data_IF_512001873349
#
_entry.id   IF_512001873349
#
_cell.length_a   1.000
_cell.length_b   1.000
_cell.length_c   1.000
_cell.angle_alpha   90.00
_cell.angle_beta   90.00
_cell.angle_gamma   90.00
#
_symmetry.space_group_name_H-M   'P 1'
#
loop_
_entity.id
_entity.type
_entity.pdbx_description
1 polymer ?
#
# COMPACT_ATOMS: atom_id res chain seq x y z
N UNK A 1 25.51 3.77 15.17
CA UNK A 1 24.74 4.89 14.73
C UNK A 1 23.59 4.57 13.94
N UNK A 2 22.52 5.52 14.47
CA UNK A 2 21.85 5.28 13.48
C UNK A 2 21.21 6.51 12.58
N UNK A 3 20.03 6.70 11.58
CA UNK A 3 19.24 7.26 11.07
C UNK A 3 18.45 7.61 11.77
N UNK A 4 17.50 8.14 11.37
CA UNK A 4 15.95 8.70 12.15
C UNK A 4 15.38 9.05 11.15
N UNK A 5 14.08 8.85 11.05
CA UNK A 5 13.01 9.93 10.01
C UNK A 5 11.59 9.88 10.69
N UNK A 6 11.10 10.28 10.29
CA UNK A 6 9.38 11.11 10.51
C UNK A 6 8.91 10.45 9.67
N UNK A 7 8.03 9.82 9.44
CA UNK A 7 7.13 9.24 8.20
C UNK A 7 5.72 9.79 8.35
N UNK A 8 4.68 10.36 7.59
CA UNK A 8 3.46 11.32 7.26
C UNK A 8 2.90 10.34 6.13
N UNK A 9 1.34 10.84 6.65
CA UNK A 9 0.52 10.66 4.95
C UNK A 9 -0.15 9.25 5.49
N UNK A 10 -0.45 8.56 4.29
CA UNK A 10 -1.10 7.20 4.19
C UNK A 10 -0.28 6.16 4.14
N UNK A 11 -0.46 4.56 4.56
CA UNK A 11 0.05 3.54 4.59
C UNK A 11 1.37 3.58 3.67
N UNK A 12 1.27 3.64 2.23
CA UNK A 12 1.96 2.98 1.30
C UNK A 12 2.45 3.88 1.55
N UNK A 13 2.40 5.50 1.54
CA UNK A 13 3.41 6.67 1.89
C UNK A 13 4.43 6.28 2.94
N UNK A 14 4.10 6.51 4.29
CA UNK A 14 5.21 5.54 5.23
C UNK A 14 5.32 4.95 4.97
N UNK A 15 5.25 3.60 4.55
CA UNK A 15 6.08 2.63 4.12
C UNK A 15 7.43 2.76 2.87
N UNK A 16 6.89 3.80 2.23
CA UNK A 16 8.21 3.86 0.67
C UNK A 16 9.05 4.80 2.11
N UNK A 17 8.90 5.47 2.59
CA UNK A 17 9.62 6.20 3.52
C UNK A 17 10.60 5.29 4.46
N UNK A 18 9.89 4.44 5.22
CA UNK A 18 10.29 3.46 5.49
C UNK A 18 11.54 2.92 5.32
N UNK A 19 11.16 2.16 3.94
CA UNK A 19 11.70 1.08 3.43
C UNK A 19 13.10 1.38 2.65
N UNK A 20 12.28 2.67 2.01
CA UNK A 20 14.31 3.74 1.50
C UNK A 20 14.91 4.14 1.99
N UNK A 21 14.95 4.62 3.34
CA UNK A 21 15.91 4.60 4.16
C UNK A 21 16.04 3.38 5.14
N UNK A 22 15.84 2.44 4.97
CA UNK A 22 16.25 1.63 5.86
C UNK A 22 17.33 0.85 4.91
N UNK A 23 16.95 0.93 4.06
CA UNK A 23 18.27 0.43 2.64
C UNK A 23 19.46 1.17 2.39
N UNK A 24 19.54 2.78 2.79
CA UNK A 24 20.09 3.64 3.33
C UNK A 24 20.76 3.28 4.32
N UNK A 25 20.26 3.17 5.82
CA UNK A 25 20.90 2.53 6.78
C UNK A 25 21.62 1.45 6.41
N UNK A 26 21.02 0.40 5.84
CA UNK A 26 22.19 -0.81 6.08
C UNK A 26 22.91 -0.88 5.16
N UNK A 27 22.96 0.20 3.72
CA UNK A 27 24.31 0.42 3.50
C UNK A 27 25.64 1.09 3.89
N UNK A 28 24.82 1.92 4.96
CA UNK A 28 26.12 2.82 5.82
C UNK A 28 26.17 1.45 7.52
N UNK A 29 25.74 0.65 7.39
CA UNK A 29 26.09 -0.64 8.78
C UNK A 29 25.65 0.29 9.81
N UNK A 30 24.13 0.97 9.85
CA UNK A 30 23.22 1.64 10.58
C UNK A 30 22.19 1.24 10.60
N UNK A 31 21.39 0.71 12.23
CA UNK A 31 20.15 0.85 11.91
C UNK A 31 19.24 1.95 11.59
N UNK A 32 17.87 1.86 11.17
CA UNK A 32 16.66 2.89 10.96
C UNK A 32 16.11 3.36 12.28
N UNK A 33 16.10 4.19 12.62
CA UNK A 33 14.72 5.04 14.02
C UNK A 33 13.65 5.52 12.90
N UNK A 34 12.39 5.28 13.26
CA UNK A 34 11.21 5.74 12.62
C UNK A 34 10.27 6.00 13.81
N UNK A 35 10.08 7.02 13.56
CA UNK A 35 8.88 8.23 14.59
C UNK A 35 7.63 7.70 13.51
N UNK A 36 6.74 6.58 13.65
CA UNK A 36 5.75 6.40 12.84
C UNK A 36 4.49 7.26 13.15
N UNK A 37 4.32 8.09 12.58
CA UNK A 37 3.44 9.23 13.05
C UNK A 37 1.97 8.95 12.57
N UNK A 38 1.32 8.88 13.41
CA UNK A 38 -0.06 8.29 12.97
C UNK A 38 -0.86 9.20 12.33
N UNK A 39 -2.12 9.84 11.11
CA UNK A 39 -2.64 10.17 11.09
C UNK A 39 -3.77 9.22 10.54
N UNK A 40 -4.98 10.30 10.34
CA UNK A 40 -6.25 10.03 9.66
C UNK A 40 -6.51 8.74 8.62
N UNK A 41 -5.12 9.08 7.47
CA UNK A 41 -5.47 8.03 6.43
C UNK A 41 -4.41 7.14 6.73
N UNK A 42 -3.51 7.26 8.27
CA UNK A 42 -2.91 5.58 8.69
C UNK A 42 -2.65 5.85 10.32
N UNK A 43 -3.63 5.24 10.73
CA UNK A 43 -3.78 5.61 12.46
C UNK A 43 -3.32 4.31 13.30
N UNK A 44 -3.01 3.03 12.28
CA UNK A 44 -2.40 1.77 13.10
C UNK A 44 -1.27 2.05 12.61
N UNK A 45 -0.54 1.52 13.82
CA UNK A 45 1.34 1.60 13.80
C UNK A 45 1.76 0.35 12.89
N UNK A 46 2.78 0.40 12.47
CA UNK A 46 3.71 -0.39 11.52
C UNK A 46 3.79 -2.14 12.11
N UNK A 47 3.68 -2.15 13.44
CA UNK A 47 3.87 -4.15 14.04
C UNK A 47 2.34 -4.14 14.30
N UNK A 48 1.31 -3.37 14.21
CA UNK A 48 0.16 -4.24 13.99
C UNK A 48 -0.57 -4.58 12.73
N UNK A 49 0.42 -4.11 11.64
CA UNK A 49 -0.18 -4.77 10.48
C UNK A 49 0.97 -5.75 9.46
N UNK A 50 2.40 -5.21 9.66
CA UNK A 50 3.26 -6.07 9.33
C UNK A 50 4.03 -6.68 11.04
N UNK A 51 5.30 -7.66 10.51
CA UNK A 51 6.24 -8.66 11.12
C UNK A 51 7.20 -7.72 11.01
N UNK A 52 7.80 -7.93 12.14
CA UNK A 52 9.17 -7.12 12.66
C UNK A 52 10.09 -6.86 11.13
N UNK A 53 11.51 -6.08 10.80
CA UNK A 53 12.08 -6.21 10.28
C UNK A 53 13.40 -6.07 10.76
N UNK A 54 14.71 -6.43 10.47
CA UNK A 54 15.84 -6.19 10.94
C UNK A 54 16.30 -4.72 10.59
N UNK A 55 16.88 -4.27 11.74
CA UNK A 55 17.85 -2.60 11.34
C UNK A 55 16.60 -1.96 11.61
N UNK A 56 15.50 -2.24 11.91
CA UNK A 56 14.03 -0.99 11.72
C UNK A 56 13.61 -1.13 13.38
N UNK A 57 13.82 -0.03 13.55
CA UNK A 57 13.27 0.28 15.30
C UNK A 57 11.70 1.20 15.06
N UNK A 58 11.06 1.42 15.68
CA UNK A 58 10.20 1.88 16.05
C UNK A 58 10.75 3.30 17.56
N UNK A 59 10.25 4.34 17.18
CA UNK A 59 10.76 5.02 18.22
C UNK A 59 9.01 5.80 18.61
N UNK A 60 9.04 6.18 20.03
CA UNK A 60 7.82 6.81 20.70
C UNK A 60 7.48 8.12 21.05
N UNK A 61 9.10 9.31 20.79
CA UNK A 61 9.13 10.17 20.83
C UNK A 61 10.28 10.63 20.09
N UNK A 62 10.21 12.28 19.33
CA UNK A 62 10.81 12.91 19.05
C UNK A 62 11.12 13.98 20.68
N UNK A 63 10.85 14.14 21.25
CA UNK A 63 11.10 15.28 22.47
C UNK A 63 12.38 15.47 22.89
N UNK A 64 13.57 14.40 22.55
CA UNK A 64 15.01 15.38 22.53
C UNK A 64 15.40 15.59 20.99
N UNK A 65 14.68 16.05 20.30
CA UNK A 65 15.33 16.33 19.10
C UNK A 65 14.86 17.27 18.51
N UNK A 66 15.68 18.51 19.00
CA UNK A 66 15.13 19.92 18.80
C UNK A 66 14.15 20.48 17.21
N UNK A 67 13.19 19.82 17.26
CA UNK A 67 12.50 20.21 15.74
C UNK A 67 12.45 21.33 15.01
N UNK A 68 12.44 22.98 16.19
CA UNK A 68 11.53 23.93 15.69
C UNK A 68 12.97 24.63 15.47
N UNK A 69 14.33 24.02 14.82
CA UNK A 69 15.58 24.78 14.12
C UNK A 69 16.60 24.01 13.43
N UNK A 70 16.38 24.26 11.88
CA UNK A 70 17.10 23.97 11.16
C UNK A 70 18.11 22.96 11.04
N UNK A 71 18.00 22.15 10.61
CA UNK A 71 18.84 21.69 9.34
C UNK A 71 20.55 21.03 9.46
N UNK A 72 21.29 21.29 10.95
CA UNK A 72 22.55 21.26 11.16
C UNK A 72 22.96 20.63 12.83
N UNK A 73 21.58 20.25 13.03
CA UNK A 73 21.80 19.84 14.93
C UNK A 73 20.88 18.54 15.20
N UNK A 74 20.07 18.11 14.61
CA UNK A 74 18.95 17.13 14.30
C UNK A 74 19.26 15.88 14.18
N UNK A 75 19.27 14.74 14.63
CA UNK A 75 19.77 13.63 14.51
C UNK A 75 19.00 12.82 13.48
N UNK A 76 17.35 13.29 13.35
CA UNK A 76 16.56 13.69 11.80
C UNK A 76 17.28 13.30 10.79
N UNK A 77 17.18 12.53 9.76
CA UNK A 77 16.99 12.88 8.50
C UNK A 77 16.66 13.18 7.75
N UNK A 78 15.15 12.78 7.60
CA UNK A 78 13.85 13.49 7.15
C UNK A 78 12.74 13.44 7.90
N UNK A 79 11.67 14.08 6.94
CA UNK A 79 10.16 14.31 7.66
C UNK A 79 9.67 14.53 6.41
N UNK A 80 8.38 13.50 6.19
CA UNK A 80 7.63 13.68 5.10
C UNK A 80 7.43 12.37 4.74
N UNK A 81 6.74 12.31 3.56
CA UNK A 81 5.99 10.89 2.78
C UNK A 81 6.84 10.78 1.24
N UNK A 82 8.11 10.82 0.96
CA UNK A 82 8.59 10.54 -0.03
C UNK A 82 9.87 9.67 -0.06
N UNK A 83 10.17 8.75 -1.07
CA UNK A 83 11.19 7.53 -1.07
C UNK A 83 12.60 8.79 -0.59
N UNK A 84 13.38 8.22 -0.10
CA UNK A 84 15.12 8.52 -0.96
C UNK A 84 15.51 7.85 -1.87
N UNK A 85 15.94 8.70 -2.65
CA UNK A 85 15.49 8.69 -3.95
C UNK A 85 16.20 7.40 -4.39
N UNK A 86 17.64 7.32 -4.17
CA UNK A 86 18.82 6.62 -4.57
C UNK A 86 18.67 5.26 -3.97
N UNK A 87 17.47 4.98 -3.66
CA UNK A 87 17.09 3.31 -2.88
C UNK A 87 15.58 2.92 -3.40
N UNK A 88 15.05 4.27 -4.24
CA UNK A 88 13.42 4.58 -4.51
C UNK A 88 13.49 3.12 -5.59
N UNK A 89 13.80 2.29 -5.37
CA UNK A 89 13.88 0.16 -6.33
C UNK A 89 12.96 -0.50 -5.30
N UNK A 90 12.45 -1.57 -6.57
CA UNK A 90 11.62 -2.59 -6.07
C UNK A 90 12.09 -3.48 -4.47
N UNK A 91 13.38 -3.28 -4.65
CA UNK A 91 14.25 -4.03 -3.45
C UNK A 91 13.96 -3.61 -2.27
N UNK A 92 13.51 -2.14 -1.99
CA UNK A 92 13.60 -1.93 -0.93
C UNK A 92 12.36 -2.59 0.03
N UNK A 93 11.41 -3.04 -0.27
CA UNK A 93 9.96 -3.82 -0.10
C UNK A 93 10.82 -5.44 0.33
N UNK A 94 11.56 -5.97 -0.04
CA UNK A 94 12.25 -7.30 -0.21
C UNK A 94 11.59 -8.19 1.67
N UNK A 95 11.69 -7.25 2.13
CA UNK A 95 11.69 -7.80 3.62
C UNK A 95 10.23 -7.52 4.37
N UNK A 96 9.14 -6.89 3.52
CA UNK A 96 8.18 -6.40 3.63
C UNK A 96 7.88 -7.62 3.94
N UNK A 97 7.01 -8.02 5.16
CA UNK A 97 5.92 -9.45 5.19
C UNK A 97 4.29 -8.57 6.27
N UNK A 98 3.40 -9.32 5.82
CA UNK A 98 2.48 -8.85 6.54
C UNK A 98 2.24 -9.48 7.98
N UNK A 99 1.56 -9.18 8.81
CA UNK A 99 1.27 -10.33 9.66
C UNK A 99 0.10 -11.30 9.44
N UNK A 100 0.65 -12.82 10.01
CA UNK A 100 -0.14 -13.83 9.36
C UNK A 100 -1.65 -14.17 9.58
N UNK A 101 -2.31 -13.19 10.41
CA UNK A 101 -3.87 -12.57 10.48
C UNK A 101 -4.43 -11.69 8.91
N UNK A 102 -3.46 -10.71 8.12
CA UNK A 102 -3.84 -9.96 7.07
C UNK A 102 -2.73 -10.84 5.74
N UNK A 103 -2.16 -12.08 6.25
CA UNK A 103 -1.31 -12.39 5.17
C UNK A 103 -2.93 -13.48 4.66
N UNK A 104 -3.19 -13.22 3.61
CA UNK A 104 -4.29 -13.59 2.90
C UNK A 104 -4.25 -15.27 2.91
N UNK A 105 -3.18 -15.87 2.91
CA UNK A 105 -2.93 -17.38 3.01
C UNK A 105 -3.34 -18.08 4.12
N UNK A 106 -2.86 -17.52 5.21
CA UNK A 106 -3.07 -18.06 6.57
C UNK A 106 -4.00 -17.69 7.47
N UNK A 107 -4.66 -16.47 7.01
CA UNK A 107 -5.73 -15.75 8.12
C UNK A 107 -7.04 -16.59 7.58
N UNK A 108 -6.84 -17.56 8.62
CA UNK A 108 -8.48 -18.38 8.65
C UNK A 108 -9.96 -18.06 7.97
N UNK A 109 -10.07 -16.82 8.85
CA UNK A 109 -11.32 -16.51 8.49
C UNK A 109 -11.50 -15.15 7.35
N UNK A 110 -10.49 -14.99 6.64
CA UNK A 110 -10.18 -14.58 5.49
C UNK A 110 -9.90 -14.97 4.31
N UNK A 111 -9.25 -16.05 4.31
CA UNK A 111 -9.13 -17.26 3.27
C UNK A 111 -10.33 -17.77 2.92
N UNK A 112 -11.80 -17.54 3.95
CA UNK A 112 -12.92 -18.19 2.95
C UNK A 112 -13.12 -17.06 2.24
N UNK A 113 -13.11 -15.65 2.66
CA UNK A 113 -13.45 -14.52 1.50
C UNK A 113 -12.43 -14.80 -0.13
N UNK A 114 -11.02 -14.87 0.15
CA UNK A 114 -10.05 -15.12 -0.73
C UNK A 114 -10.01 -16.31 -1.14
N UNK A 115 -10.74 -17.69 -0.84
CA UNK A 115 -10.01 -18.86 -1.30
C UNK A 115 -10.12 -18.76 -2.81
N UNK A 116 -11.11 -17.95 -3.21
CA UNK A 116 -10.86 -18.38 -5.24
C UNK A 116 -9.43 -17.69 -5.54
N UNK A 117 -9.29 -16.66 -5.19
CA UNK A 117 -7.45 -15.77 -5.54
C UNK A 117 -6.77 -17.33 -5.06
N UNK A 118 -6.60 -17.95 -4.31
CA UNK A 118 -6.06 -19.04 -3.77
C UNK A 118 -5.28 -20.32 -4.58
N UNK A 119 -6.74 -20.50 -5.29
CA UNK A 119 -7.11 -22.04 -6.17
C UNK A 119 -7.20 -21.56 -7.52
N UNK A 120 -7.58 -20.27 -8.11
CA UNK A 120 -7.59 -20.41 -9.50
C UNK A 120 -6.71 -18.49 -10.02
N UNK A 121 -6.73 -19.00 -11.48
CA UNK A 121 -6.04 -17.89 -11.78
C UNK A 121 -7.21 -16.42 -12.07
N UNK A 122 -6.36 -15.13 -11.71
CA UNK A 122 -7.17 -13.82 -11.50
C UNK A 122 -6.08 -13.11 -11.83
N UNK A 123 -7.19 -11.95 -12.46
CA UNK A 123 -6.40 -10.51 -12.78
C UNK A 123 -7.07 -9.45 -11.47
N UNK A 124 -6.06 -8.64 -11.24
CA UNK A 124 -7.13 -7.85 -10.61
C UNK A 124 -6.78 -6.18 -11.04
N UNK A 125 -7.66 -5.43 -9.91
CA UNK A 125 -7.33 -4.42 -10.63
C UNK A 125 -7.26 -3.12 -8.93
N UNK A 126 -7.14 -2.29 -9.36
CA UNK A 126 -6.95 -1.40 -7.95
C UNK A 126 -7.39 0.33 -8.35
N UNK A 127 -8.43 0.28 -8.66
CA UNK A 127 -9.32 1.47 -8.07
C UNK A 127 -9.01 2.63 -7.88
N UNK A 128 -8.82 3.57 -7.12
CA UNK A 128 -8.42 4.59 -6.69
C UNK A 128 -9.28 5.92 -6.74
N UNK A 129 -10.35 6.19 -6.50
CA UNK A 129 -11.11 7.53 -6.77
C UNK A 129 -10.85 8.26 -5.64
N UNK A 130 -11.86 8.37 -4.34
CA UNK A 130 -11.74 9.67 -2.95
C UNK A 130 -10.99 11.37 -3.77
N UNK A 131 -9.98 11.22 -2.83
CA UNK A 131 -9.31 12.04 -2.34
C UNK A 131 -8.61 12.47 -3.64
N UNK A 132 -8.07 11.31 -4.11
CA UNK A 132 -7.04 10.63 -5.31
C UNK A 132 -7.51 11.44 -7.02
N UNK A 133 -8.60 11.51 -6.91
CA UNK A 133 -9.00 11.56 -8.47
C UNK A 133 -8.76 13.59 -8.59
N UNK A 134 -8.78 14.05 -7.58
CA UNK A 134 -8.52 15.63 -8.19
C UNK A 134 -6.87 15.58 -8.27
N UNK A 135 -6.20 15.08 -7.75
CA UNK A 135 -4.57 15.23 -7.36
C UNK A 135 -4.52 14.76 -8.93
N UNK A 136 -4.82 13.51 -9.10
CA UNK A 136 -4.41 13.05 -10.27
C UNK A 136 -4.50 13.09 -11.46
N UNK A 137 -5.33 13.62 -11.77
CA UNK A 137 -6.05 15.05 -12.96
C UNK A 137 -5.54 15.73 -12.90
N UNK A 138 -5.01 16.57 -12.16
CA UNK A 138 -4.43 18.16 -12.02
C UNK A 138 -2.91 17.59 -12.58
N UNK A 139 -2.43 16.15 -12.38
CA UNK A 139 -0.58 16.05 -12.69
C UNK A 139 -0.86 15.31 -14.10
N UNK A 140 -2.07 14.95 -14.50
CA UNK A 140 -1.90 13.80 -15.83
C UNK A 140 -1.84 12.99 -15.49
N UNK A 141 -2.32 12.12 -14.41
CA UNK A 141 -1.88 10.46 -13.96
C UNK A 141 -3.50 10.03 -13.90
N UNK A 142 -4.31 10.41 -14.00
CA UNK A 142 -5.75 10.18 -13.84
C UNK A 142 -5.71 8.73 -14.28
N UNK A 143 -5.84 7.55 -13.82
CA UNK A 143 -6.66 6.57 -14.92
C UNK A 143 -8.41 6.48 -15.01
N UNK A 144 -8.67 6.52 -15.88
CA UNK A 144 -10.03 7.00 -16.28
C UNK A 144 -10.53 5.21 -16.30
N UNK A 145 -12.51 5.17 -16.32
CA UNK A 145 -12.75 3.94 -15.70
C UNK A 145 -13.03 2.90 -17.20
N UNK A 146 -12.42 3.77 -18.38
CA UNK A 146 -12.36 3.26 -19.84
C UNK A 146 -11.13 2.24 -19.92
N UNK A 147 -9.96 2.74 -18.92
CA UNK A 147 -9.23 2.53 -19.00
C UNK A 147 -8.87 0.91 -18.52
N UNK A 148 -9.63 1.17 -17.19
CA UNK A 148 -10.08 -0.72 -16.15
C UNK A 148 -10.85 -1.47 -17.23
N UNK A 149 -11.70 -0.98 -17.92
CA UNK A 149 -12.96 -1.83 -18.49
C UNK A 149 -12.30 -2.04 -19.52
N UNK A 150 -11.23 -2.25 -20.37
CA UNK A 150 -10.29 -2.18 -21.58
C UNK A 150 -9.62 -3.25 -20.81
N UNK A 151 -8.48 -3.01 -19.96
CA UNK A 151 -7.90 -3.99 -19.11
C UNK A 151 -8.42 -5.25 -18.63
N UNK A 152 -9.68 -5.05 -17.87
CA UNK A 152 -10.49 -6.09 -18.23
C UNK A 152 -11.21 -7.08 -18.92
N UNK A 153 -11.52 -6.16 -20.31
CA UNK A 153 -12.05 -6.98 -21.24
C UNK A 153 -11.21 -7.57 -21.76
N UNK A 154 -9.87 -7.00 -22.53
CA UNK A 154 -8.72 -7.46 -22.78
C UNK A 154 -8.24 -8.79 -21.93
N UNK A 155 -8.80 -9.00 -20.96
CA UNK A 155 -8.53 -10.33 -20.64
C UNK A 155 -10.08 -11.29 -19.97
N UNK A 156 -10.45 -11.83 -21.38
CA UNK A 156 -11.92 -12.51 -20.77
C UNK A 156 -11.51 -13.92 -20.38
N UNK A 157 -13.19 -14.28 -19.48
CA UNK A 157 -13.27 -15.71 -19.11
C UNK A 157 -11.80 -16.32 -18.10
N UNK A 158 -11.32 -15.05 -17.20
CA UNK A 158 -10.82 -15.05 -16.04
C UNK A 158 -10.87 -14.13 -14.74
N UNK A 159 -11.01 -14.62 -13.97
CA UNK A 159 -11.79 -14.42 -12.70
C UNK A 159 -11.23 -12.90 -12.06
N UNK A 160 -11.95 -11.91 -11.50
CA UNK A 160 -11.69 -10.54 -11.52
C UNK A 160 -11.63 -10.18 -9.76
N UNK A 161 -10.56 -9.19 -9.46
CA UNK A 161 -10.08 -9.00 -7.96
C UNK A 161 -10.15 -7.33 -8.13
N UNK A 162 -11.48 -6.73 -7.25
CA UNK A 162 -11.31 -5.40 -7.24
C UNK A 162 -10.77 -4.78 -6.05
N UNK A 163 -9.86 -4.10 -5.74
CA UNK A 163 -9.37 -3.17 -4.67
C UNK A 163 -9.94 -1.79 -4.98
N UNK A 164 -10.93 -0.97 -4.41
CA UNK A 164 -11.26 0.34 -4.30
C UNK A 164 -11.37 1.02 -3.04
N UNK A 165 -11.36 2.03 -3.48
CA UNK A 165 -12.06 2.78 -1.89
C UNK A 165 -13.17 3.65 -2.30
N UNK A 166 -14.38 3.12 -3.00
CA UNK A 166 -15.15 3.93 -3.43
C UNK A 166 -16.54 2.88 -3.79
N UNK A 167 -17.51 3.14 -3.16
CA UNK A 167 -18.96 2.23 -3.06
C UNK A 167 -19.16 2.96 -4.59
N UNK A 168 -19.55 3.86 -5.20
CA UNK A 168 -19.90 3.94 -6.50
C UNK A 168 -19.38 2.81 -7.51
N UNK A 169 -17.94 2.81 -7.54
CA UNK A 169 -16.99 2.39 -8.26
C UNK A 169 -17.19 0.85 -7.83
N UNK A 170 -17.66 0.15 -7.12
CA UNK A 170 -17.90 -1.29 -6.67
C UNK A 170 -19.28 -1.79 -7.34
N UNK A 171 -20.13 -0.47 -7.70
CA UNK A 171 -21.11 -0.88 -7.72
C UNK A 171 -21.73 -0.74 -9.59
N UNK A 172 -20.22 0.06 -10.00
CA UNK A 172 -20.21 0.06 -11.40
C UNK A 172 -19.63 -1.39 -11.64
N UNK A 173 -18.66 -1.45 -11.47
CA UNK A 173 -17.93 -2.67 -12.17
C UNK A 173 -18.60 -3.85 -11.42
N UNK A 174 -19.12 -4.25 -10.02
CA UNK A 174 -20.46 -5.03 -10.43
C UNK A 174 -21.42 -5.75 -10.90
N UNK A 175 -21.99 -4.57 -11.61
CA UNK A 175 -23.12 -4.36 -12.43
C UNK A 175 -22.89 -5.13 -13.70
N UNK A 176 -21.55 -4.46 -14.31
CA UNK A 176 -21.10 -4.90 -15.66
C UNK A 176 -20.29 -6.42 -15.64
N UNK A 177 -19.44 -6.47 -14.29
CA UNK A 177 -18.45 -7.97 -14.07
C UNK A 177 -18.81 -9.21 -12.88
N UNK A 178 -19.94 -8.97 -11.97
CA UNK A 178 -20.53 -10.15 -11.16
C UNK A 178 -20.17 -11.38 -11.25
N UNK A 179 -20.10 -11.78 -12.65
CA UNK A 179 -19.70 -13.31 -12.26
C UNK A 179 -18.76 -13.47 -12.49
N UNK A 180 -17.13 -12.41 -12.64
CA UNK A 180 -16.44 -13.05 -12.40
C UNK A 180 -15.90 -12.15 -11.42
N UNK A 181 -16.78 -11.46 -10.36
CA UNK A 181 -15.75 -10.51 -9.14
C UNK A 181 -15.82 -11.63 -8.14
N UNK A 182 -14.69 -11.99 -7.47
CA UNK A 182 -14.70 -12.97 -6.53
C UNK A 182 -14.30 -12.20 -5.28
N UNK A 183 -15.02 -12.45 -3.91
CA UNK A 183 -14.55 -11.89 -2.88
C UNK A 183 -14.72 -10.58 -2.74
N UNK A 184 -15.75 -9.93 -2.95
CA UNK A 184 -16.15 -8.36 -2.74
C UNK A 184 -16.76 -7.70 -1.33
N UNK A 185 -16.24 -7.26 -0.79
CA UNK A 185 -16.74 -6.65 0.35
C UNK A 185 -17.51 -5.16 0.17
N UNK A 186 -18.57 -4.70 -0.14
CA UNK A 186 -19.13 -3.74 -0.68
C UNK A 186 -18.81 -2.96 0.92
N UNK A 187 -18.46 -1.79 0.39
CA UNK A 187 -17.75 -0.72 0.97
C UNK A 187 -19.54 0.03 2.11
N UNK A 188 -19.28 0.74 3.29
CA UNK A 188 -20.43 1.08 3.89
C UNK A 188 -20.36 2.85 3.81
N UNK A 189 -21.14 3.25 3.52
CA UNK A 189 -20.99 4.79 3.53
C UNK A 189 -20.33 4.88 4.83
N UNK A 190 -19.73 5.68 4.61
CA UNK A 190 -19.14 6.93 5.74
C UNK A 190 -18.68 8.19 5.92
N UNK A 191 -18.73 8.93 6.55
CA UNK A 191 -18.22 10.16 6.43
C UNK A 191 -16.36 10.29 6.74
N UNK A 192 -16.13 9.46 6.88
CA UNK A 192 -14.43 9.38 7.41
C UNK A 192 -13.72 9.50 5.64
N UNK A 193 -12.53 10.13 5.71
CA UNK A 193 -11.75 9.97 4.40
C UNK A 193 -11.55 8.35 4.07
N UNK A 194 -11.38 7.45 4.79
CA UNK A 194 -11.10 5.97 5.29
C UNK A 194 -11.95 5.14 5.18
N UNK A 195 -12.70 4.42 3.97
CA UNK A 195 -14.17 3.53 4.34
C UNK A 195 -13.99 1.84 4.83
N UNK A 196 -12.39 1.57 5.07
CA UNK A 196 -11.81 0.36 5.17
C UNK A 196 -11.04 0.28 5.98
N UNK A 197 -10.69 -1.17 6.68
CA UNK A 197 -9.73 -0.96 7.93
C UNK A 197 -8.38 -1.28 7.24
N UNK A 198 -7.24 -0.64 7.76
CA UNK A 198 -6.14 -0.67 6.92
C UNK A 198 -5.41 -2.34 7.52
N UNK A 199 -5.95 -2.76 7.90
CA UNK A 199 -5.69 -4.81 7.31
C UNK A 199 -6.05 -4.85 6.34
N UNK A 200 -7.50 -4.68 6.05
CA UNK A 200 -8.28 -4.84 4.68
C UNK A 200 -7.18 -4.25 3.25
N UNK A 201 -6.91 -2.91 3.35
CA UNK A 201 -6.05 -2.71 2.78
C UNK A 201 -4.69 -3.44 2.37
N UNK A 202 -3.92 -3.72 3.62
CA UNK A 202 -2.74 -4.85 3.46
C UNK A 202 -3.44 -5.98 2.55
N UNK A 203 -4.23 -6.45 3.08
CA UNK A 203 -5.09 -8.14 2.26
C UNK A 203 -5.04 -7.45 0.84
N UNK A 204 -5.71 -6.04 0.48
CA UNK A 204 -5.63 -5.68 -1.13
C UNK A 204 -4.61 -6.05 -1.34
N UNK A 205 -3.17 -5.24 -1.50
CA UNK A 205 -2.00 -5.11 -1.56
C UNK A 205 -1.46 -6.44 -2.01
N UNK A 206 -1.49 -7.49 -0.83
CA UNK A 206 -1.16 -8.80 -1.34
C UNK A 206 -1.80 -9.81 -2.35
N UNK A 207 -3.58 -9.36 -2.10
CA UNK A 207 -4.14 -10.25 -3.38
C UNK A 207 -3.60 -9.75 -4.66
N UNK A 208 -3.94 -8.34 -4.84
CA UNK A 208 -3.34 -7.70 -5.74
C UNK A 208 -2.15 -7.91 -6.33
N UNK A 209 -0.82 -8.39 -5.52
CA UNK A 209 0.50 -8.68 -5.76
C UNK A 209 0.37 -10.01 -6.58
N UNK A 210 -0.12 -11.16 -6.09
CA UNK A 210 -0.35 -12.32 -6.77
C UNK A 210 -1.12 -12.50 -7.78
N UNK A 211 -1.87 -11.58 -7.89
CA UNK A 211 -2.59 -11.97 -9.43
C UNK A 211 -2.04 -12.04 -11.09
N UNK A 212 -1.94 -12.86 -11.23
CA UNK A 212 -1.92 -13.10 -13.01
C UNK A 212 -1.42 -12.06 -13.58
N UNK A 213 -2.20 -10.79 -14.02
CA UNK A 213 -2.09 -9.51 -13.91
C UNK A 213 -2.78 -8.73 -13.54
N UNK A 214 -1.97 -7.17 -13.25
CA UNK A 214 -2.49 -6.28 -12.77
C UNK A 214 -2.64 -5.16 -13.03
N UNK A 215 -3.49 -4.11 -12.90
CA UNK A 215 -4.01 -3.07 -13.56
C UNK A 215 -4.32 -2.19 -11.80
N UNK A 216 -3.03 -0.74 -11.76
CA UNK A 216 -3.39 0.32 -10.73
C UNK A 216 -3.48 1.85 -11.38
N UNK A 217 -3.99 2.18 -10.63
CA UNK A 217 -4.61 3.88 -10.74
C UNK A 217 -2.79 4.78 -10.70
N UNK A 218 -3.24 5.46 -11.83
CA UNK A 218 -1.87 6.27 -11.90
C UNK A 218 -1.76 7.19 -10.77
N UNK A 219 -0.30 7.30 -10.11
CA UNK A 219 -0.05 8.23 -9.07
C UNK A 219 -0.13 7.94 -7.71
N UNK A 220 -0.59 6.74 -7.79
CA UNK A 220 -0.99 5.81 -6.67
C UNK A 220 -0.28 4.85 -5.78
N UNK A 221 0.24 5.21 -4.67
CA UNK A 221 1.30 4.38 -4.16
C UNK A 221 0.86 3.40 -3.32
N UNK A 222 -0.55 3.00 -3.73
CA UNK A 222 -0.70 1.98 -3.14
C UNK A 222 -0.55 0.67 -4.42
N UNK A 223 -0.71 1.68 -5.62
CA UNK A 223 -0.50 0.84 -7.16
C UNK A 223 0.78 0.74 -7.62
N UNK A 224 1.90 1.39 -7.05
CA UNK A 224 3.04 1.55 -6.79
C UNK A 224 3.96 0.37 -5.82
N UNK A 225 3.21 0.07 -4.82
CA UNK A 225 3.91 -0.96 -3.73
C UNK A 225 3.06 -1.97 -4.62
N UNK A 226 2.31 -2.25 -5.07
CA UNK A 226 1.71 -3.67 -5.51
C UNK A 226 2.86 -3.53 -6.65
N UNK A 227 2.99 -3.29 -7.34
CA UNK A 227 3.86 -3.18 -9.13
C UNK A 227 5.26 -3.52 -8.45
N UNK A 228 6.15 -2.45 -7.35
CA UNK A 228 7.14 -3.05 -6.70
C UNK A 228 7.68 -3.94 -6.24
N UNK A 229 6.52 -4.56 -5.21
CA UNK A 229 6.68 -5.97 -5.24
C UNK A 229 6.67 -7.43 -6.07
N UNK A 230 5.15 -6.95 -6.72
CA UNK A 230 5.11 -7.58 -8.07
C UNK A 230 6.73 -7.75 -8.99
N UNK A 231 7.20 -6.91 -8.95
CA UNK A 231 8.80 -6.92 -9.81
C UNK A 231 9.40 -7.62 -9.47
N UNK A 232 9.45 -7.34 -7.96
CA UNK A 232 9.83 -8.67 -7.15
C UNK A 232 10.25 -10.02 -7.16
N UNK A 233 8.99 -10.48 -7.18
CA UNK A 233 8.28 -11.96 -8.04
C UNK A 233 8.52 -12.09 -9.16
N UNK A 234 9.10 -11.43 -9.86
CA UNK A 234 9.29 -11.93 -11.36
C UNK A 234 7.56 -11.86 -12.34
N UNK A 235 6.93 -11.17 -11.74
CA UNK A 235 5.55 -11.24 -11.89
C UNK A 235 5.01 -9.81 -12.69
#
# INVERSE_FOLDING_TARGET
MAITVVTTGGLCNMLRVTFSYLLKAKSENKVLNVFWQPTDACPQHFLELFQPVNGLNFINSINNLNIADKADKTDIAYIGFDAYSETNTPLMYAELKPLPKYNPWYASELTQRFAFALNEPYIAVHIRRTDHSVDAKQNNKYTSDEDFIKFIDDNPNINLYIATDNRATQDKFYARYKNRIKGIKFIEPSIYLRQTSLGIAVIDIFVCVNAVKFMGSGWSSFSDLINDIRTLQGR
#
